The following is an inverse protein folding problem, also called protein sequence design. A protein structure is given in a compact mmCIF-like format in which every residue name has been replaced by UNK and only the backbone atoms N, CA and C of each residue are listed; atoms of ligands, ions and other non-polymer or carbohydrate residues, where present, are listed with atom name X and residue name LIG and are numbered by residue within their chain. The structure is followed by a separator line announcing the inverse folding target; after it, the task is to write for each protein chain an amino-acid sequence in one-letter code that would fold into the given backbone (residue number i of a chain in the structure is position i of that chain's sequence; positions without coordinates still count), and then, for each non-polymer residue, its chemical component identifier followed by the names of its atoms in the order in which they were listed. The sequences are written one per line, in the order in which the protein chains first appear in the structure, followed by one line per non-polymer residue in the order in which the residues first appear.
data_IF_837120049518
#
_entry.id   IF_837120049518
#
_cell.length_a   1.000
_cell.length_b   1.000
_cell.length_c   1.000
_cell.angle_alpha   90.00
_cell.angle_beta   90.00
_cell.angle_gamma   90.00
#
_symmetry.space_group_name_H-M   'P 1'
#
loop_
_entity.id
_entity.type
_entity.pdbx_description
1 polymer ?
#
# COMPACT_ATOMS: atom_id res chain seq x y z
N UNK A 1 5.33 15.37 1.44
CA UNK A 1 5.80 14.74 2.30
C UNK A 1 7.02 15.35 3.40
N UNK A 2 6.39 15.57 4.06
CA UNK A 2 6.93 16.61 4.91
C UNK A 2 8.88 16.66 5.02
N UNK A 3 9.48 15.67 4.90
CA UNK A 3 10.78 15.42 4.99
C UNK A 3 11.60 15.80 3.46
N UNK A 4 10.66 15.45 2.28
CA UNK A 4 11.20 15.77 0.98
C UNK A 4 10.96 17.35 0.97
N UNK A 5 10.12 17.90 1.45
CA UNK A 5 9.69 19.04 1.28
C UNK A 5 10.85 19.86 2.42
N UNK A 6 11.28 19.49 3.37
CA UNK A 6 12.06 19.99 4.02
C UNK A 6 13.94 19.41 3.31
N UNK A 7 14.36 18.62 2.77
CA UNK A 7 15.63 18.69 2.31
C UNK A 7 15.69 19.28 1.13
N UNK A 8 14.35 19.61 0.20
CA UNK A 8 14.52 20.89 -0.70
C UNK A 8 14.93 22.15 -0.05
N UNK A 9 14.62 22.48 1.09
CA UNK A 9 14.67 23.82 1.40
C UNK A 9 16.13 23.45 2.56
N UNK A 10 16.82 22.60 3.12
CA UNK A 10 17.88 22.97 3.42
C UNK A 10 19.15 23.05 2.27
N UNK A 11 18.58 22.17 1.06
CA UNK A 11 19.20 22.75 -0.20
C UNK A 11 19.16 24.20 -0.53
N UNK A 12 18.34 24.86 -0.64
CA UNK A 12 18.07 26.04 -1.17
C UNK A 12 18.70 27.07 -0.32
N UNK A 13 18.90 26.57 1.18
CA UNK A 13 19.09 27.86 2.00
C UNK A 13 21.16 27.17 2.43
N UNK A 14 21.58 26.22 1.94
CA UNK A 14 23.09 25.77 1.10
C UNK A 14 23.49 25.35 2.55
N UNK A 15 22.30 25.17 3.54
CA UNK A 15 22.43 24.14 4.83
C UNK A 15 23.02 22.80 4.75
N UNK A 16 23.97 22.34 5.37
CA UNK A 16 24.61 20.89 5.18
C UNK A 16 23.96 20.17 5.63
N UNK A 17 23.11 19.19 4.74
CA UNK A 17 21.85 18.21 4.95
C UNK A 17 22.76 16.98 5.09
N UNK A 18 22.79 15.69 5.60
CA UNK A 18 23.60 14.36 5.45
C UNK A 18 22.21 13.75 4.98
N UNK A 19 21.94 13.45 3.84
CA UNK A 19 20.44 12.74 3.52
C UNK A 19 21.00 11.34 4.13
N UNK A 20 19.67 11.50 5.00
CA UNK A 20 19.39 9.72 5.85
C UNK A 20 18.75 9.14 4.83
N UNK A 21 19.01 7.95 4.55
CA UNK A 21 17.91 6.99 4.05
C UNK A 21 16.50 6.69 4.60
N UNK A 22 15.67 7.48 3.80
CA UNK A 22 14.29 7.04 4.81
C UNK A 22 13.57 6.31 3.76
N UNK A 23 12.86 4.84 4.13
CA UNK A 23 12.33 3.40 4.30
C UNK A 23 10.84 4.29 4.00
N UNK A 24 10.76 4.56 2.43
CA UNK A 24 9.72 5.37 1.89
C UNK A 24 8.11 3.82 2.21
N UNK A 25 7.68 4.12 2.66
CA UNK A 25 6.22 3.00 3.11
C UNK A 25 5.01 3.18 2.36
N UNK A 26 5.46 4.12 1.27
CA UNK A 26 4.68 4.01 0.35
C UNK A 26 3.88 2.85 -0.51
N UNK A 27 4.73 2.06 -0.83
CA UNK A 27 4.60 0.79 -1.33
C UNK A 27 3.51 -0.19 -0.50
N UNK A 28 3.65 0.01 0.93
CA UNK A 28 3.07 -0.36 1.95
C UNK A 28 1.16 0.75 1.80
N UNK A 29 1.41 1.72 1.49
CA UNK A 29 -0.25 2.36 1.50
C UNK A 29 -0.83 2.48 0.21
N UNK A 30 0.30 1.56 -0.86
CA UNK A 30 -0.55 1.64 -1.65
C UNK A 30 -1.20 0.31 -1.84
N UNK A 31 -0.42 -0.61 -1.38
CA UNK A 31 -1.13 -1.84 -1.34
C UNK A 31 -2.57 -1.83 -0.56
N UNK A 32 -2.53 -0.67 0.57
CA UNK A 32 -3.89 -0.85 1.27
C UNK A 32 -4.89 -0.15 0.61
N UNK A 33 -4.59 1.32 0.01
CA UNK A 33 -5.38 2.20 -0.36
C UNK A 33 -5.20 2.93 -1.78
N UNK A 34 -4.31 2.20 -2.83
CA UNK A 34 -4.45 2.44 -4.01
C UNK A 34 -5.70 2.17 -5.16
N UNK A 35 -6.08 3.37 -5.90
CA UNK A 35 -6.89 2.82 -6.98
C UNK A 35 -5.89 1.67 -7.92
N UNK A 36 -7.14 1.07 -8.87
CA UNK A 36 -8.05 0.59 -8.44
C UNK A 36 -8.47 -0.15 -7.52
N UNK A 37 -7.43 -1.29 -6.99
CA UNK A 37 -7.40 -2.35 -6.23
C UNK A 37 -6.72 -2.56 -5.54
N UNK A 38 -6.51 -1.04 -4.43
CA UNK A 38 -5.88 -1.40 -2.74
C UNK A 38 -6.85 -2.39 -2.25
N UNK A 39 -6.11 -2.71 -0.80
CA UNK A 39 -6.94 -3.95 -0.20
C UNK A 39 -8.63 -3.57 0.74
N UNK A 40 -8.62 -1.66 0.89
CA UNK A 40 -9.82 -1.50 1.19
C UNK A 40 -10.93 -1.38 0.16
N UNK A 41 -10.26 -0.83 -0.96
CA UNK A 41 -11.48 -0.44 -2.87
C UNK A 41 -11.95 -2.15 -2.67
N UNK A 42 -11.54 -3.05 -2.48
CA UNK A 42 -11.82 -4.45 -2.93
C UNK A 42 -12.54 -4.62 -2.18
N UNK A 43 -12.12 -4.59 -0.79
CA UNK A 43 -13.50 -4.30 0.59
C UNK A 43 -14.29 -4.05 0.31
N UNK A 44 -14.38 -2.54 -0.25
CA UNK A 44 -15.72 -1.61 -0.21
C UNK A 44 -16.04 -2.23 -1.71
N UNK A 45 -15.87 -2.31 -2.52
CA UNK A 45 -16.48 -3.38 -3.77
C UNK A 45 -17.07 -4.61 -3.42
N UNK A 46 -16.72 -5.31 -2.46
CA UNK A 46 -17.28 -6.56 -1.94
C UNK A 46 -18.08 -6.57 -0.82
N UNK A 47 -18.07 -5.30 -0.11
CA UNK A 47 -19.48 -5.45 0.98
C UNK A 47 -20.50 -4.79 0.00
N UNK A 48 -20.10 -4.22 -1.37
CA UNK A 48 -21.81 -3.49 -2.44
C UNK A 48 -21.82 -4.62 -2.67
N UNK A 49 -21.24 -6.08 -3.16
CA UNK A 49 -22.06 -6.87 -3.62
C UNK A 49 -23.20 -7.67 -2.89
N UNK A 50 -24.15 -8.25 -3.07
CA UNK A 50 -25.12 -9.27 -2.52
C UNK A 50 -24.55 -10.68 -2.29
N UNK A 51 -23.76 -11.11 -2.82
CA UNK A 51 -23.20 -12.97 -3.25
C UNK A 51 -22.01 -12.78 -2.79
N UNK A 52 -20.91 -11.36 -2.26
CA UNK A 52 -19.66 -11.40 -1.66
C UNK A 52 -19.87 -12.32 -0.81
N UNK A 53 -18.46 -12.89 -0.09
CA UNK A 53 -18.61 -13.68 1.07
C UNK A 53 -16.98 -12.96 0.83
N UNK A 54 -16.54 -13.23 2.68
CA UNK A 54 -15.09 -13.67 3.03
C UNK A 54 -13.85 -13.81 2.23
N UNK A 55 -14.71 -15.01 1.19
CA UNK A 55 -13.28 -15.98 0.95
C UNK A 55 -13.46 -15.34 -0.97
N UNK A 56 -14.79 -14.95 -1.55
CA UNK A 56 -14.95 -13.94 -2.34
C UNK A 56 -13.68 -12.56 -2.68
N UNK A 57 -13.96 -11.94 -1.17
CA UNK A 57 -13.10 -11.44 -1.11
C UNK A 57 -11.48 -11.11 -0.78
N UNK A 58 -10.99 -12.58 -0.09
CA UNK A 58 -9.65 -13.04 -0.03
C UNK A 58 -9.30 -13.46 -1.62
N UNK A 59 -9.76 -13.99 -2.68
CA UNK A 59 -9.71 -14.59 -3.77
C UNK A 59 -9.25 -13.06 -4.69
N UNK A 60 -10.10 -12.11 -4.83
CA UNK A 60 -9.93 -11.25 -5.44
C UNK A 60 -8.23 -10.39 -4.52
N UNK A 61 -8.08 -10.06 -3.20
CA UNK A 61 -7.12 -9.74 -2.78
C UNK A 61 -5.65 -10.75 -3.34
N UNK A 62 -5.64 -11.91 -3.26
CA UNK A 62 -5.18 -13.07 -3.78
C UNK A 62 -4.48 -12.90 -5.14
N UNK A 63 -5.83 -12.26 -6.09
CA UNK A 63 -5.42 -12.55 -7.57
C UNK A 63 -4.61 -10.82 -7.80
N UNK A 64 -5.11 -10.32 -7.05
CA UNK A 64 -4.11 -8.69 -7.40
C UNK A 64 -2.98 -8.16 -7.11
N UNK A 65 -3.02 -9.15 -5.67
CA UNK A 65 -1.22 -9.12 -4.99
C UNK A 65 -0.70 -9.76 -4.74
N UNK A 66 -1.16 -11.11 -5.11
CA UNK A 66 -0.56 -12.46 -5.43
C UNK A 66 1.07 -12.11 -5.11
N UNK A 67 1.49 -11.32 -6.18
CA UNK A 67 3.56 -10.98 -6.86
C UNK A 67 3.69 -9.75 -6.34
N UNK A 68 2.89 -9.38 -5.43
CA UNK A 68 3.51 -7.86 -4.30
C UNK A 68 4.30 -8.27 -3.08
N UNK A 69 5.47 -8.42 -2.89
CA UNK A 69 6.40 -9.02 -2.01
C UNK A 69 6.27 -8.05 -0.31
N UNK A 70 5.50 -7.39 -0.17
CA UNK A 70 4.58 -6.60 1.04
C UNK A 70 2.97 -7.27 1.26
N UNK A 71 2.82 -8.58 0.33
CA UNK A 71 1.50 -9.11 0.76
C UNK A 71 1.84 -10.48 1.00
N UNK A 72 1.58 -11.52 1.74
CA UNK A 72 1.67 -12.74 2.06
C UNK A 72 0.23 -13.23 1.73
N UNK A 73 0.17 -14.88 1.38
CA UNK A 73 -1.07 -15.54 1.03
C UNK A 73 -0.72 -16.58 2.70
N UNK A 74 -1.82 -17.25 3.28
CA UNK A 74 -1.56 -17.29 4.28
C UNK A 74 -1.33 -19.11 4.03
N UNK A 75 -0.24 -19.77 4.87
CA UNK A 75 -0.09 -20.96 4.45
C UNK A 75 -0.69 -22.37 4.74
N UNK A 76 -2.06 -22.19 5.36
CA UNK A 76 -3.12 -22.89 5.69
C UNK A 76 -4.17 -22.42 5.57
N UNK A 77 -4.97 -23.20 3.98
CA UNK A 77 -6.14 -22.89 3.72
C UNK A 77 -6.97 -22.69 4.77
N UNK A 78 -8.11 -21.98 5.11
CA UNK A 78 -8.70 -21.75 5.77
C UNK A 78 -9.76 -23.10 5.21
#
# INVERSE_FOLDING_TARGET
VIFQEEQEEYMREQIGWQPQPFNNNQACLDLISAKPHGILRILDDQCGFPQATDHTFLQKCHYHHGNNSLYARPKMPL
#
